data_IF_331333070388
#
_entry.id   IF_331333070388
#
_cell.length_a   1.000
_cell.length_b   1.000
_cell.length_c   1.000
_cell.angle_alpha   90.00
_cell.angle_beta   90.00
_cell.angle_gamma   90.00
#
_symmetry.space_group_name_H-M   'P 1'
#
loop_
_entity.id
_entity.type
_entity.pdbx_description
1 polymer ?
#
# COMPACT_ATOMS: atom_id res chain seq x y z
N UNK A 1 -12.25 19.81 27.20
CA UNK A 1 -10.92 20.49 26.16
C UNK A 1 -10.54 19.01 26.10
N UNK A 2 -9.89 18.22 24.80
CA UNK A 2 -9.06 17.26 25.27
C UNK A 2 -7.48 17.58 24.93
N UNK A 3 -6.78 16.31 25.09
CA UNK A 3 -5.47 16.68 25.46
C UNK A 3 -4.60 16.42 23.91
N UNK A 4 -5.64 15.50 23.02
CA UNK A 4 -5.15 14.87 21.87
C UNK A 4 -6.45 15.24 20.94
N UNK A 5 -6.38 15.99 19.55
CA UNK A 5 -7.64 15.61 18.55
C UNK A 5 -6.86 14.91 17.81
N UNK A 6 -7.11 13.78 16.88
CA UNK A 6 -6.67 13.01 15.45
C UNK A 6 -8.00 13.67 14.24
N UNK A 7 -7.61 13.95 13.43
CA UNK A 7 -8.05 14.18 12.34
C UNK A 7 -7.67 13.44 11.42
N UNK A 8 -8.60 12.50 11.17
CA UNK A 8 -8.47 11.37 9.95
C UNK A 8 -8.19 9.96 10.41
N UNK A 9 -9.26 8.95 10.18
CA UNK A 9 -9.14 7.23 11.16
C UNK A 9 -8.76 6.80 9.84
N UNK A 10 -7.14 6.39 9.32
CA UNK A 10 -6.22 6.59 8.79
C UNK A 10 -5.44 4.93 9.76
N UNK A 11 -4.60 4.14 9.33
CA UNK A 11 -3.71 3.55 9.86
C UNK A 11 -2.80 4.34 10.57
N UNK A 12 -2.23 5.52 10.46
CA UNK A 12 -1.28 6.54 11.54
C UNK A 12 -2.54 7.73 12.47
N UNK A 13 -3.75 8.15 12.10
CA UNK A 13 -4.75 8.21 13.11
C UNK A 13 -5.27 7.42 13.65
N UNK A 14 -5.58 6.13 13.57
CA UNK A 14 -5.91 5.40 14.40
C UNK A 14 -4.81 5.05 15.38
N UNK A 15 -3.61 4.43 15.13
CA UNK A 15 -2.44 4.18 15.91
C UNK A 15 -2.23 5.66 16.87
N UNK A 16 -2.08 6.47 16.37
CA UNK A 16 -2.13 7.85 17.23
C UNK A 16 -3.19 7.96 18.26
N UNK A 17 -4.44 8.19 17.52
CA UNK A 17 -5.05 8.14 18.56
C UNK A 17 -5.43 7.41 20.13
N UNK A 18 -5.10 6.07 19.58
CA UNK A 18 -5.25 4.44 20.37
C UNK A 18 -3.80 4.60 21.60
N UNK A 19 -2.56 4.75 21.13
CA UNK A 19 -1.84 4.98 21.60
C UNK A 19 -1.83 6.16 22.80
N UNK A 20 -1.79 7.22 22.27
CA UNK A 20 -2.66 8.92 22.98
C UNK A 20 -3.16 8.27 24.32
N UNK A 21 -4.18 7.69 24.27
CA UNK A 21 -5.13 7.21 24.59
C UNK A 21 -5.00 6.66 25.97
N UNK A 22 -4.28 5.10 25.82
CA UNK A 22 -3.12 4.10 26.60
C UNK A 22 -2.69 4.94 27.27
N UNK A 23 -1.71 6.14 26.83
CA UNK A 23 -0.97 6.94 27.88
C UNK A 23 -1.85 7.86 28.64
N UNK A 24 -2.89 7.79 28.63
CA UNK A 24 -3.92 8.13 29.54
C UNK A 24 -4.22 10.24 28.81
N UNK A 25 -3.99 10.45 28.10
CA UNK A 25 -4.28 11.49 27.35
C UNK A 25 -5.86 11.56 27.19
N UNK A 26 -6.64 12.49 26.62
CA UNK A 26 -8.17 12.50 26.89
C UNK A 26 -8.42 12.51 25.22
N UNK A 27 -8.77 11.54 24.53
CA UNK A 27 -8.43 11.76 22.81
C UNK A 27 -9.49 11.49 22.40
N UNK A 28 -9.78 12.44 21.27
CA UNK A 28 -10.95 12.24 20.18
C UNK A 28 -10.19 12.16 18.59
N UNK A 29 -10.98 11.51 18.17
CA UNK A 29 -10.65 10.94 16.96
C UNK A 29 -12.03 11.91 15.40
N UNK A 30 -11.75 12.08 14.56
CA UNK A 30 -12.54 12.41 14.10
C UNK A 30 -12.64 11.54 12.24
N UNK A 31 -13.35 11.06 12.28
CA UNK A 31 -13.14 10.28 10.62
C UNK A 31 -14.59 11.18 9.82
N UNK A 32 -14.54 11.58 8.88
CA UNK A 32 -15.36 11.69 8.02
C UNK A 32 -16.17 10.55 6.86
N UNK A 33 -15.58 9.52 7.00
CA UNK A 33 -16.03 8.18 6.26
C UNK A 33 -16.10 7.07 7.17
N UNK A 34 -15.03 6.08 7.06
CA UNK A 34 -14.84 4.61 7.93
C UNK A 34 -13.62 4.90 8.44
N UNK A 35 -13.52 4.31 9.16
CA UNK A 35 -11.83 3.66 10.24
C UNK A 35 -11.41 3.21 9.47
N UNK A 36 -10.05 3.14 9.27
CA UNK A 36 -8.78 2.46 8.67
C UNK A 36 -8.87 2.93 7.18
N UNK A 37 -9.08 4.38 6.77
CA UNK A 37 -8.88 4.83 5.55
C UNK A 37 -8.62 3.92 5.05
N UNK A 38 -7.75 4.52 3.67
CA UNK A 38 -7.43 4.08 2.27
C UNK A 38 -7.24 2.53 2.32
N UNK A 39 -6.37 2.04 3.19
CA UNK A 39 -6.06 1.08 3.69
C UNK A 39 -6.23 0.04 3.54
N UNK A 40 -7.52 0.41 4.83
CA UNK A 40 -8.42 -1.08 5.22
C UNK A 40 -9.73 -1.12 4.48
N UNK A 41 -9.86 0.14 3.43
CA UNK A 41 -11.37 -0.10 3.15
C UNK A 41 -11.16 -0.49 1.26
N UNK A 42 -9.84 0.20 0.51
CA UNK A 42 -9.74 0.02 -0.96
C UNK A 42 -8.39 -0.50 -0.98
N UNK A 43 -8.01 -0.21 -0.23
CA UNK A 43 -6.11 -0.44 -1.22
C UNK A 43 -5.95 -1.83 -0.21
N UNK A 44 -4.86 -1.82 0.73
CA UNK A 44 -4.43 -3.12 1.25
C UNK A 44 -4.97 -4.21 1.14
N UNK A 45 -5.81 -4.30 2.36
CA UNK A 45 -6.52 -5.10 2.56
C UNK A 45 -7.88 -6.35 1.43
N UNK A 46 -8.41 -5.27 1.18
CA UNK A 46 -9.09 -5.65 -0.28
C UNK A 46 -8.15 -6.14 -1.27
N UNK A 47 -7.63 -5.42 -1.62
CA UNK A 47 -6.61 -6.04 -3.02
C UNK A 47 -5.84 -6.85 -2.54
N UNK A 48 -5.04 -7.69 -1.50
CA UNK A 48 -4.49 -8.80 -0.88
C UNK A 48 -5.49 -9.97 -1.03
N UNK A 49 -6.95 -9.48 -0.51
CA UNK A 49 -7.75 -10.59 -0.16
C UNK A 49 -7.95 -11.05 -1.92
N UNK A 50 -8.30 -10.17 -2.72
CA UNK A 50 -8.44 -10.75 -4.25
C UNK A 50 -7.21 -11.09 -4.76
N UNK A 51 -5.82 -10.53 -4.35
CA UNK A 51 -4.76 -11.18 -4.98
C UNK A 51 -4.53 -13.00 -4.69
N UNK A 52 -5.06 -13.09 -3.11
CA UNK A 52 -5.02 -14.30 -2.56
C UNK A 52 -5.91 -15.32 -3.38
N UNK A 53 -6.85 -14.76 -3.04
CA UNK A 53 -7.85 -16.07 -4.46
C UNK A 53 -7.38 -16.11 -5.49
N UNK A 54 -6.92 -15.07 -6.33
CA UNK A 54 -5.71 -15.57 -8.09
C UNK A 54 -4.47 -16.62 -7.80
N UNK A 55 -3.86 -16.02 -6.68
CA UNK A 55 -3.16 -17.28 -6.07
C UNK A 55 -3.42 -18.53 -6.03
N UNK A 56 -4.97 -18.55 -5.27
CA UNK A 56 -5.62 -20.15 -5.11
C UNK A 56 -5.96 -20.68 -6.70
N UNK A 57 -6.48 -19.56 -7.22
CA UNK A 57 -7.39 -19.94 -8.50
C UNK A 57 -5.71 -20.68 -9.66
N UNK A 58 -5.27 -20.11 -9.82
CA UNK A 58 -3.99 -20.14 -10.36
C UNK A 58 -2.90 -21.30 -10.07
N UNK A 59 -2.84 -21.31 -8.74
CA UNK A 59 -2.33 -22.72 -8.07
C UNK A 59 -3.38 -24.22 -8.21
N UNK A 60 -4.40 -24.02 -8.49
CA UNK A 60 -5.43 -25.01 -9.05
C UNK A 60 -4.85 -25.38 -10.48
N UNK A 61 -4.89 -24.52 -11.18
CA UNK A 61 -4.38 -24.39 -12.68
C UNK A 61 -2.64 -25.03 -13.02
N UNK A 62 -2.14 -24.51 -12.39
CA UNK A 62 -0.54 -24.64 -12.92
C UNK A 62 0.28 -25.44 -12.16
N UNK A 63 -0.26 -25.07 -10.72
CA UNK A 63 0.43 -25.60 -9.63
C UNK A 63 0.37 -27.20 -9.40
N UNK A 64 -1.36 -27.45 -9.25
CA UNK A 64 -1.74 -28.78 -8.46
C UNK A 64 -1.17 -29.61 -9.39
N UNK A 65 -1.38 -29.56 -10.69
CA UNK A 65 -1.12 -31.19 -11.73
C UNK A 65 0.50 -31.41 -11.25
N UNK A 66 1.58 -30.16 -10.86
CA UNK A 66 2.98 -30.49 -10.38
C UNK A 66 2.87 -31.30 -9.12
N UNK A 67 1.54 -31.75 -8.48
CA UNK A 67 1.85 -32.61 -7.12
C UNK A 67 0.95 -33.52 -7.16
N UNK A 68 0.24 -33.71 -8.67
CA UNK A 68 -0.65 -35.25 -8.71
C UNK A 68 -2.29 -34.89 -8.43
N UNK A 69 -2.28 -33.21 -8.00
CA UNK A 69 -3.80 -33.19 -8.37
C UNK A 69 -4.35 -32.81 -8.91
N UNK A 70 -5.53 -33.59 -9.19
CA UNK A 70 -6.49 -33.69 -10.08
C UNK A 70 -7.70 -32.44 -9.82
N UNK A 71 -7.95 -30.85 -10.33
CA UNK A 71 -8.73 -30.01 -10.22
C UNK A 71 -9.45 -29.97 -11.45
N UNK A 72 -9.94 -30.94 -12.04
CA UNK A 72 -11.24 -30.37 -13.22
C UNK A 72 -12.35 -29.62 -12.82
N UNK A 73 -13.07 -28.91 -13.33
CA UNK A 73 -14.45 -27.72 -13.63
C UNK A 73 -14.28 -26.65 -12.34
N UNK A 74 -12.89 -26.15 -11.81
CA UNK A 74 -13.42 -25.04 -11.06
C UNK A 74 -13.38 -24.00 -11.62
N UNK A 75 -14.14 -23.00 -11.37
CA UNK A 75 -14.87 -21.93 -11.73
C UNK A 75 -14.78 -20.63 -10.95
N UNK A 76 -14.83 -19.43 -11.22
CA UNK A 76 -15.04 -18.37 -10.21
C UNK A 76 -16.00 -17.96 -10.21
N UNK A 77 -16.47 -17.76 -8.67
CA UNK A 77 -17.60 -17.45 -7.98
C UNK A 77 -17.27 -15.61 -7.71
N UNK A 78 -17.72 -14.96 -8.55
CA UNK A 78 -17.07 -13.45 -8.21
C UNK A 78 -18.14 -12.86 -7.30
N UNK A 79 -19.55 -13.34 -7.08
CA UNK A 79 -20.36 -12.58 -5.98
C UNK A 79 -19.98 -13.26 -5.11
N UNK A 80 -19.48 -14.70 -4.85
CA UNK A 80 -18.84 -14.75 -3.21
C UNK A 80 -17.93 -14.08 -2.57
N UNK A 81 -16.79 -14.15 -3.69
CA UNK A 81 -15.42 -13.42 -3.85
C UNK A 81 -15.96 -11.93 -3.16
N UNK A 82 -16.55 -11.07 -3.74
CA UNK A 82 -16.33 -9.54 -3.20
C UNK A 82 -17.53 -9.60 -1.94
N UNK A 83 -18.65 -10.93 -1.76
CA UNK A 83 -19.22 -10.73 -0.62
C UNK A 83 -18.11 -10.73 0.55
N UNK A 84 -17.19 -11.78 0.06
CA UNK A 84 -15.79 -12.22 1.28
C UNK A 84 -15.31 -10.99 1.64
N UNK A 85 -15.15 -10.19 0.50
CA UNK A 85 -14.30 -8.84 0.56
C UNK A 85 -14.65 -7.90 1.26
N UNK A 86 -16.18 -7.57 1.33
CA UNK A 86 -17.12 -6.50 2.13
C UNK A 86 -17.35 -7.04 3.47
N UNK A 87 -17.16 -8.30 3.52
CA UNK A 87 -17.54 -9.54 5.18
C UNK A 87 -16.09 -8.73 5.95
N UNK A 88 -15.04 -8.99 5.24
CA UNK A 88 -13.83 -8.95 5.68
C UNK A 88 -13.53 -7.66 6.49
N UNK A 89 -13.60 -6.62 5.55
CA UNK A 89 -13.60 -5.62 5.61
C UNK A 89 -14.44 -5.10 6.62
N UNK A 90 -15.67 -5.19 6.84
CA UNK A 90 -16.37 -4.84 7.90
C UNK A 90 -15.80 -5.46 9.32
N UNK A 91 -15.95 -6.72 9.13
CA UNK A 91 -15.08 -7.13 10.57
C UNK A 91 -14.34 -6.78 10.98
N UNK A 92 -12.83 -6.42 10.20
CA UNK A 92 -11.86 -5.51 10.57
C UNK A 92 -12.40 -3.82 10.77
N UNK A 93 -12.83 -3.21 9.85
CA UNK A 93 -13.20 -2.24 10.69
C UNK A 93 -14.16 -2.38 12.14
N UNK A 94 -15.02 -3.30 12.12
CA UNK A 94 -15.76 -3.35 13.58
C UNK A 94 -14.87 -3.10 14.44
N UNK A 95 -13.73 -4.40 14.44
CA UNK A 95 -12.38 -4.88 15.55
C UNK A 95 -11.67 -3.50 15.86
N UNK A 96 -11.09 -2.96 15.13
CA UNK A 96 -10.46 -1.63 15.08
C UNK A 96 -11.63 -0.58 15.94
N UNK A 97 -13.03 -0.03 15.85
CA UNK A 97 -13.95 0.52 16.30
C UNK A 97 -13.67 0.22 17.83
N UNK A 98 -14.45 -1.48 18.61
CA UNK A 98 -13.70 -1.71 19.27
C UNK A 98 -12.75 -1.55 20.19
N UNK A 99 -11.48 -1.54 19.53
CA UNK A 99 -10.02 -1.40 19.89
C UNK A 99 -9.71 0.24 20.62
N UNK A 100 -10.50 0.97 19.89
CA UNK A 100 -10.32 2.22 19.98
C UNK A 100 -11.53 2.97 21.26
N UNK A 101 -12.38 2.49 21.45
CA UNK A 101 -13.67 2.75 21.92
C UNK A 101 -12.81 2.01 23.41
N UNK A 102 -12.60 0.64 23.53
CA UNK A 102 -11.73 0.26 24.70
C UNK A 102 -10.63 1.14 25.13
N UNK A 103 -9.98 1.97 24.54
CA UNK A 103 -9.05 2.59 24.74
C UNK A 103 -9.35 3.81 25.51
N UNK A 104 -10.75 4.10 25.52
CA UNK A 104 -11.51 5.18 25.67
C UNK A 104 -11.12 6.55 24.46
N UNK A 105 -11.12 6.28 22.96
CA UNK A 105 -11.04 7.05 22.80
C UNK A 105 -12.62 7.84 22.04
N UNK A 106 -12.94 8.99 22.39
CA UNK A 106 -14.03 9.59 21.43
C UNK A 106 -13.71 9.23 19.94
N UNK A 107 -15.20 8.75 19.32
CA UNK A 107 -15.23 8.78 17.88
C UNK A 107 -16.22 9.67 17.29
N UNK A 108 -15.92 10.78 16.49
CA UNK A 108 -16.93 11.76 15.97
C UNK A 108 -16.63 11.57 14.47
N UNK A 109 -18.18 11.13 14.07
CA UNK A 109 -18.02 10.64 12.52
C UNK A 109 -18.20 12.12 12.02
N UNK A 110 -17.01 12.51 11.62
CA UNK A 110 -17.46 13.97 10.80
C UNK A 110 -16.38 14.30 10.36
N UNK A 111 -16.36 15.34 8.94
CA UNK A 111 -15.20 15.83 8.38
C UNK A 111 -14.79 16.65 9.97
N UNK A 112 -13.21 17.25 9.64
CA UNK A 112 -12.93 18.34 10.97
C UNK A 112 -12.08 19.24 10.61
N UNK A 113 -12.08 20.16 10.47
CA UNK A 113 -11.08 21.21 10.23
C UNK A 113 -10.20 22.10 11.84
N UNK A 114 -9.20 22.37 11.14
CA UNK A 114 -8.64 22.96 12.36
C UNK A 114 -8.50 24.81 11.95
N UNK A 115 -9.93 25.45 13.08
CA UNK A 115 -9.73 26.41 12.59
C UNK A 115 -9.20 27.57 12.81
N UNK A 116 -8.70 27.47 14.39
CA UNK A 116 -7.50 28.48 14.98
C UNK A 116 -7.12 28.18 16.32
N UNK A 117 -6.15 28.59 16.49
CA UNK A 117 -5.28 28.47 17.55
C UNK A 117 -5.93 29.12 18.97
N UNK A 118 -6.31 28.51 19.86
CA UNK A 118 -6.25 29.40 21.18
C UNK A 118 -5.27 29.54 22.32
N UNK A 119 -4.96 30.58 23.19
CA UNK A 119 -4.59 30.49 24.32
C UNK A 119 -4.53 29.23 24.92
N UNK A 120 -3.32 28.36 24.97
CA UNK A 120 -2.80 26.70 25.23
C UNK A 120 -4.09 25.78 24.69
N UNK A 121 -4.18 26.21 23.59
CA UNK A 121 -4.70 25.16 22.14
C UNK A 121 -5.30 25.55 21.07
N UNK A 122 -6.28 24.56 20.54
CA UNK A 122 -6.61 24.62 19.40
C UNK A 122 -8.35 24.38 18.96
N UNK A 123 -8.96 25.12 18.58
CA UNK A 123 -10.44 25.27 18.19
C UNK A 123 -10.78 24.11 16.75
N UNK A 124 -11.43 23.02 17.04
CA UNK A 124 -11.54 22.06 15.76
C UNK A 124 -12.65 22.38 15.49
N UNK A 125 -13.41 22.90 14.27
CA UNK A 125 -14.81 22.38 13.97
C UNK A 125 -15.26 21.14 13.07
N UNK A 126 -16.36 20.56 13.80
CA UNK A 126 -16.65 19.38 12.99
C UNK A 126 -17.83 18.82 13.46
N UNK A 127 -18.52 18.93 12.04
CA UNK A 127 -20.00 18.95 11.90
C UNK A 127 -20.81 19.73 12.80
N UNK A 128 -20.54 21.31 12.61
CA UNK A 128 -21.18 22.16 13.13
C UNK A 128 -20.51 22.40 14.90
N UNK A 129 -19.93 21.86 15.38
CA UNK A 129 -19.74 21.60 16.74
C UNK A 129 -18.35 21.91 16.75
N UNK A 130 -18.13 22.79 17.82
CA UNK A 130 -16.70 23.17 18.04
C UNK A 130 -16.33 22.49 19.53
N UNK A 131 -14.64 21.77 19.34
CA UNK A 131 -13.90 20.94 19.46
C UNK A 131 -12.65 21.92 19.97
N UNK A 132 -12.53 21.88 21.82
CA UNK A 132 -11.09 22.38 21.89
C UNK A 132 -10.20 20.76 22.16
N UNK A 133 -8.68 21.37 21.62
CA UNK A 133 -7.85 20.05 21.73
C UNK A 133 -6.61 21.13 22.46
N UNK A 134 -5.91 20.28 22.82
CA UNK A 134 -4.30 21.27 23.53
C UNK A 134 -3.40 20.92 21.81
N UNK A 135 -3.65 20.01 21.82
CA UNK A 135 -2.58 19.26 20.61
C UNK A 135 -3.27 18.66 19.55
N UNK A 136 -3.13 18.76 18.08
CA UNK A 136 -4.09 18.49 17.25
C UNK A 136 -2.92 17.66 15.85
N UNK A 137 -2.99 16.69 15.85
CA UNK A 137 -2.40 15.49 15.12
C UNK A 137 -3.10 15.36 13.94
N UNK A 138 -2.93 15.87 12.52
CA UNK A 138 -3.51 15.84 11.14
C UNK A 138 -2.98 14.51 10.36
N UNK A 139 -4.28 13.83 10.42
CA UNK A 139 -3.76 12.02 9.67
C UNK A 139 -4.99 12.16 8.76
N UNK A 140 -5.37 13.38 7.81
CA UNK A 140 -6.33 13.39 6.92
C UNK A 140 -5.78 12.63 5.70
N UNK A 141 -4.59 12.03 5.27
CA UNK A 141 -3.85 10.57 4.92
C UNK A 141 -4.60 11.27 3.14
N UNK A 142 -4.56 10.54 2.05
CA UNK A 142 -4.38 10.47 0.71
C UNK A 142 -5.23 10.06 -0.14
N UNK A 143 -5.53 10.87 -1.10
CA UNK A 143 -6.20 10.43 -2.39
C UNK A 143 -5.77 9.83 -3.38
N UNK A 144 -6.30 9.36 -4.58
CA UNK A 144 -5.65 8.58 -5.41
C UNK A 144 -5.30 10.06 -6.75
N UNK A 145 -4.46 9.68 -6.89
CA UNK A 145 -3.87 11.28 -7.95
C UNK A 145 -4.62 10.93 -9.23
N UNK A 146 -5.33 11.91 -9.70
CA UNK A 146 -5.90 11.84 -11.15
C UNK A 146 -5.09 13.07 -11.90
N UNK A 147 -4.01 12.25 -13.39
CA UNK A 147 -3.66 13.08 -14.03
C UNK A 147 -4.59 14.21 -14.73
N UNK A 148 -3.92 15.00 -15.22
CA UNK A 148 -4.33 16.26 -15.87
C UNK A 148 -4.54 15.80 -17.47
N UNK A 149 -5.31 14.30 -17.79
CA UNK A 149 -5.70 14.69 -18.85
C UNK A 149 -6.54 14.44 -19.68
N UNK A 150 -6.98 14.97 -21.09
CA UNK A 150 -8.13 15.52 -21.65
C UNK A 150 -9.04 14.28 -21.65
N UNK A 151 -10.33 14.76 -21.10
CA UNK A 151 -11.54 13.42 -21.36
C UNK A 151 -11.17 12.63 -20.24
N UNK A 152 -10.68 12.69 -18.97
CA UNK A 152 -10.72 12.10 -17.97
C UNK A 152 -11.55 12.63 -16.85
N UNK A 153 -11.77 13.28 -16.90
CA UNK A 153 -12.77 14.05 -15.75
C UNK A 153 -14.20 13.24 -16.48
N UNK A 154 -14.45 13.28 -17.97
CA UNK A 154 -15.59 13.22 -18.61
C UNK A 154 -15.77 11.69 -18.58
N UNK A 155 -14.84 10.77 -18.36
CA UNK A 155 -14.48 9.31 -18.20
C UNK A 155 -14.74 8.76 -16.88
N UNK A 156 -14.51 9.57 -15.85
CA UNK A 156 -14.74 9.36 -14.55
C UNK A 156 -16.38 9.48 -14.34
N UNK A 157 -16.80 10.75 -14.83
CA UNK A 157 -18.62 10.78 -14.85
C UNK A 157 -19.37 9.78 -15.49
N UNK A 158 -18.77 9.19 -16.71
CA UNK A 158 -19.31 8.20 -17.40
C UNK A 158 -19.00 6.64 -16.43
N UNK A 159 -17.83 6.75 -15.66
CA UNK A 159 -18.39 5.34 -14.86
C UNK A 159 -17.12 4.31 -15.93
N UNK A 160 -16.63 5.04 -17.11
CA UNK A 160 -15.63 4.38 -18.04
C UNK A 160 -13.91 4.18 -17.19
N UNK A 161 -13.47 4.73 -16.47
CA UNK A 161 -12.66 5.47 -15.56
C UNK A 161 -12.92 5.35 -14.67
N UNK A 162 -12.21 4.54 -13.43
CA UNK A 162 -12.47 4.19 -11.93
C UNK A 162 -10.76 4.52 -11.41
N UNK A 163 -11.06 4.56 -9.95
CA UNK A 163 -9.77 4.31 -9.25
C UNK A 163 -9.90 3.60 -8.59
N UNK A 164 -8.65 3.05 -7.41
CA UNK A 164 -9.04 1.45 -6.78
C UNK A 164 -10.07 1.79 -5.61
N UNK A 165 -10.60 2.62 -5.58
CA UNK A 165 -11.84 3.16 -4.41
C UNK A 165 -13.17 2.44 -5.27
N UNK A 166 -13.23 2.57 -6.45
CA UNK A 166 -14.38 2.00 -7.37
C UNK A 166 -13.88 0.88 -7.90
N UNK A 167 -13.50 -0.25 -7.38
CA UNK A 167 -13.32 -1.44 -8.18
C UNK A 167 -14.46 -2.19 -8.21
N UNK A 168 -14.83 -2.36 -10.21
CA UNK A 168 -15.71 -3.19 -10.36
C UNK A 168 -16.12 -4.56 -10.33
N UNK A 169 -17.10 -4.81 -9.40
CA UNK A 169 -18.29 -6.14 -8.40
C UNK A 169 -17.71 -7.41 -9.98
N UNK A 170 -17.94 -6.65 -10.87
CA UNK A 170 -17.70 -7.66 -12.24
C UNK A 170 -16.17 -7.36 -13.37
N UNK A 171 -16.10 -8.97 -12.85
CA UNK A 171 -14.47 -8.39 -14.09
C UNK A 171 -15.00 -8.00 -15.54
N UNK A 172 -14.25 -6.88 -15.83
CA UNK A 172 -14.14 -6.69 -17.32
C UNK A 172 -13.86 -7.21 -17.98
N UNK A 173 -14.75 -7.18 -19.47
CA UNK A 173 -14.19 -8.09 -20.70
C UNK A 173 -12.41 -7.47 -20.72
N UNK A 174 -12.44 -6.35 -20.32
CA UNK A 174 -11.00 -5.70 -21.37
C UNK A 174 -10.90 -4.62 -19.96
N UNK A 175 -8.98 -4.36 -19.36
CA UNK A 175 -9.17 -3.31 -18.45
C UNK A 175 -7.67 -2.81 -19.18
N UNK A 176 -8.13 -1.25 -19.43
CA UNK A 176 -6.76 -0.48 -19.15
C UNK A 176 -6.06 -0.07 -17.75
N UNK A 177 -4.98 0.43 -17.70
CA UNK A 177 -3.98 0.51 -16.49
C UNK A 177 -3.36 1.63 -16.91
N UNK A 178 -3.71 2.59 -16.37
CA UNK A 178 -3.02 3.73 -16.21
C UNK A 178 -2.16 4.28 -14.88
N UNK A 179 -0.31 3.85 -14.98
CA UNK A 179 0.32 3.67 -14.08
C UNK A 179 0.68 2.14 -13.70
N UNK A 180 1.52 1.92 -14.49
CA UNK A 180 2.72 0.25 -13.48
C UNK A 180 3.08 0.37 -12.21
N UNK A 181 2.36 1.46 -11.06
CA UNK A 181 2.81 1.36 -10.07
C UNK A 181 2.18 0.12 -9.03
N UNK A 182 2.95 -0.31 -7.92
CA UNK A 182 2.47 -1.39 -6.82
C UNK A 182 0.98 -1.49 -7.03
N UNK A 183 0.12 -0.77 -6.92
CA UNK A 183 -1.46 -1.10 -6.97
C UNK A 183 -1.86 -1.08 -8.84
N UNK A 184 -1.22 -0.63 -9.82
CA UNK A 184 -1.29 -1.45 -11.07
C UNK A 184 -0.77 -2.58 -11.21
N UNK A 185 0.21 -3.22 -10.78
CA UNK A 185 0.58 -4.25 -11.34
C UNK A 185 -0.24 -5.66 -10.24
N UNK A 186 -0.54 -4.86 -8.95
CA UNK A 186 -1.22 -6.25 -8.08
C UNK A 186 -2.94 -6.34 -9.36
N UNK A 187 -3.15 -5.40 -9.22
CA UNK A 187 -4.88 -5.22 -9.92
C UNK A 187 -4.73 -5.96 -11.48
N UNK A 188 -3.30 -5.31 -12.36
CA UNK A 188 -3.34 -6.15 -13.35
C UNK A 188 -3.38 -7.61 -13.13
N UNK A 189 -2.48 -8.10 -12.01
CA UNK A 189 -2.27 -9.69 -12.25
C UNK A 189 -3.74 -10.24 -11.42
N UNK A 190 -4.37 -9.79 -10.76
CA UNK A 190 -5.48 -10.24 -10.16
C UNK A 190 -6.62 -10.13 -11.74
N UNK A 191 -6.82 -9.55 -12.45
CA UNK A 191 -8.03 -9.30 -13.17
C UNK A 191 -7.31 -10.07 -14.58
N UNK A 192 -5.76 -10.19 -14.94
CA UNK A 192 -5.71 -11.12 -15.88
C UNK A 192 -6.07 -12.23 -15.71
N UNK A 193 -6.00 -13.14 -14.13
CA UNK A 193 -6.07 -14.24 -13.68
C UNK A 193 -7.99 -14.39 -13.95
N UNK A 194 -8.40 -13.13 -13.35
CA UNK A 194 -10.09 -13.25 -13.38
C UNK A 194 -10.41 -13.41 -15.12
N UNK A 195 -10.01 -13.37 -16.00
CA UNK A 195 -10.13 -13.54 -17.28
C UNK A 195 -9.80 -11.88 -18.07
N UNK A 196 -9.87 -11.30 -17.71
CA UNK A 196 -9.85 -9.70 -18.48
C UNK A 196 -8.58 -9.94 -19.57
N UNK A 197 -8.69 -9.29 -20.57
CA UNK A 197 -7.85 -8.55 -21.63
C UNK A 197 -7.23 -7.25 -20.97
N UNK A 198 -5.62 -7.33 -20.26
CA UNK A 198 -5.26 -6.17 -19.32
C UNK A 198 -3.78 -5.65 -20.47
N UNK A 199 -3.99 -4.19 -20.26
CA UNK A 199 -2.73 -3.55 -20.60
C UNK A 199 -2.56 -2.38 -19.74
N UNK A 200 -1.62 -2.70 -19.56
CA UNK A 200 -0.76 -1.21 -18.69
C UNK A 200 -0.13 0.22 -19.63
N UNK A 201 -0.35 1.15 -19.70
CA UNK A 201 0.71 2.34 -19.69
C UNK A 201 1.11 2.93 -18.32
N UNK A 202 2.53 3.12 -18.54
CA UNK A 202 3.10 3.28 -17.53
C UNK A 202 4.00 4.45 -18.40
N UNK A 203 4.16 5.80 -17.78
CA UNK A 203 4.98 6.67 -18.31
C UNK A 203 6.84 6.37 -17.80
N UNK A 204 6.80 6.21 -17.03
CA UNK A 204 8.27 5.41 -16.89
C UNK A 204 8.98 4.43 -18.04
N UNK A 205 9.81 4.31 -17.47
CA UNK A 205 10.73 3.13 -18.67
C UNK A 205 10.67 1.93 -17.82
N UNK A 206 10.19 1.61 -17.02
CA UNK A 206 10.17 0.08 -15.98
C UNK A 206 8.53 0.39 -15.04
N UNK A 207 8.36 -0.90 -15.13
CA UNK A 207 7.34 -1.06 -13.95
C UNK A 207 7.81 -0.92 -12.60
N UNK A 208 6.70 -0.81 -11.58
CA UNK A 208 7.00 -0.87 -10.24
C UNK A 208 7.79 0.51 -9.60
N UNK A 209 7.85 1.44 -10.47
CA UNK A 209 8.55 2.90 -9.97
C UNK A 209 10.21 2.59 -9.75
N UNK A 210 10.72 2.75 -8.44
CA UNK A 210 11.73 2.83 -7.63
C UNK A 210 12.45 1.54 -7.52
N UNK A 211 11.70 0.14 -8.51
CA UNK A 211 12.25 -0.70 -7.55
C UNK A 211 13.47 -0.96 -8.26
N UNK A 212 14.32 -2.01 -7.78
CA UNK A 212 15.62 -2.84 -8.40
C UNK A 212 15.29 -2.68 -9.35
N UNK A 213 16.19 -2.66 -11.21
CA UNK A 213 15.37 -3.06 -12.12
C UNK A 213 15.33 -4.65 -12.51
N UNK A 214 15.72 -5.33 -11.34
CA UNK A 214 15.81 -6.89 -11.63
C UNK A 214 14.71 -7.23 -11.50
N UNK A 215 14.11 -6.83 -10.15
CA UNK A 215 12.59 -6.60 -9.65
C UNK A 215 11.59 -6.47 -10.91
N UNK A 216 11.94 -5.08 -11.35
CA UNK A 216 10.78 -4.85 -11.95
C UNK A 216 10.90 -5.73 -13.40
N UNK A 217 12.09 -6.39 -14.17
CA UNK A 217 12.07 -6.97 -15.23
C UNK A 217 11.38 -8.36 -14.91
N UNK A 218 11.31 -8.83 -13.74
CA UNK A 218 11.14 -10.43 -12.91
C UNK A 218 9.49 -10.27 -13.23
N UNK A 219 8.89 -8.80 -12.73
CA UNK A 219 7.47 -8.66 -12.48
C UNK A 219 6.91 -8.54 -13.99
N UNK A 220 7.66 -7.49 -15.09
CA UNK A 220 7.53 -7.27 -16.31
C UNK A 220 7.19 -9.03 -16.89
N UNK A 221 8.06 -9.82 -17.07
CA UNK A 221 8.20 -10.93 -17.37
C UNK A 221 7.01 -11.87 -17.27
N UNK A 222 6.41 -11.78 -15.93
CA UNK A 222 5.38 -12.38 -14.98
C UNK A 222 4.19 -12.07 -15.42
N UNK A 223 4.13 -10.95 -15.94
CA UNK A 223 2.63 -10.55 -16.50
C UNK A 223 2.52 -10.79 -18.10
N UNK A 224 3.74 -10.39 -19.02
CA UNK A 224 3.70 -10.87 -19.91
C UNK A 224 3.46 -12.32 -20.19
N UNK A 225 4.00 -13.03 -19.22
CA UNK A 225 3.73 -14.82 -19.18
C UNK A 225 2.70 -15.20 -19.37
N UNK A 226 1.31 -13.95 -18.18
CA UNK A 226 0.15 -14.42 -18.35
C UNK A 226 -0.82 -13.67 -19.90
N UNK A 227 -0.28 -13.20 -20.73
CA UNK A 227 -0.69 -12.09 -21.77
C UNK A 227 -1.24 -10.57 -21.60
N UNK A 228 -0.56 -10.12 -19.76
CA UNK A 228 -0.94 -8.67 -19.70
C UNK A 228 0.16 -7.49 -21.05
N UNK A 229 -0.34 -6.98 -21.72
CA UNK A 229 0.66 -6.04 -22.74
C UNK A 229 0.89 -4.79 -21.76
N UNK A 230 2.25 -4.48 -22.10
CA UNK A 230 2.98 -3.86 -21.48
C UNK A 230 3.10 -2.44 -22.31
N UNK A 231 2.93 -1.50 -22.04
CA UNK A 231 3.83 0.06 -22.68
C UNK A 231 4.19 1.01 -21.55
N UNK A 232 5.83 0.87 -21.53
CA UNK A 232 6.53 1.55 -20.78
C UNK A 232 6.91 2.69 -21.93
N UNK A 233 7.57 3.72 -20.87
CA UNK A 233 7.97 5.07 -21.67
C UNK A 233 6.86 5.89 -22.39
N UNK A 234 5.87 5.54 -21.82
CA UNK A 234 4.18 5.90 -22.79
C UNK A 234 3.60 6.67 -22.47
N UNK A 235 2.94 7.46 -22.64
CA UNK A 235 1.70 8.68 -22.26
C UNK A 235 0.42 8.26 -22.77
N UNK A 236 -0.72 8.42 -21.94
CA UNK A 236 -1.92 9.10 -22.54
C UNK A 236 -2.03 10.53 -22.92
N UNK A 237 -2.12 10.74 -24.12
CA UNK A 237 -2.25 12.49 -24.27
C UNK A 237 -3.76 12.92 -24.17
N UNK A 238 -4.66 11.35 -24.36
CA UNK A 238 -6.14 11.88 -24.22
C UNK A 238 -6.83 10.45 -24.31
N UNK A 239 -8.25 11.02 -23.64
CA UNK A 239 -9.12 9.58 -23.34
C UNK A 239 -10.14 10.02 -23.84
N UNK A 240 -11.05 9.00 -24.57
CA UNK A 240 -12.49 8.95 -25.16
C UNK A 240 -13.39 7.85 -24.37
N UNK A 241 -14.69 7.90 -24.55
CA UNK A 241 -15.45 6.78 -24.53
C UNK A 241 -14.87 5.65 -25.05
N UNK A 242 -14.78 4.94 -23.99
CA UNK A 242 -13.92 3.42 -24.17
C UNK A 242 -13.10 3.57 -24.94
N UNK A 243 -11.97 4.48 -24.82
CA UNK A 243 -10.65 4.23 -25.40
C UNK A 243 -9.52 5.52 -25.00
N UNK A 244 -8.35 5.40 -25.24
CA UNK A 244 -7.23 6.07 -24.70
C UNK A 244 -6.48 5.79 -25.95
N UNK A 245 -5.76 7.51 -26.16
CA UNK A 245 -4.69 7.34 -26.94
C UNK A 245 -3.50 7.30 -26.23
N UNK A 246 -2.59 6.96 -27.33
CA UNK A 246 -0.89 6.60 -26.52
C UNK A 246 -0.05 8.07 -27.38
N UNK A 247 0.75 8.02 -27.17
CA UNK A 247 1.60 9.31 -27.67
C UNK A 247 2.33 9.01 -29.58
N UNK A 248 1.77 8.07 -29.69
CA UNK A 248 2.20 7.65 -31.07
C UNK A 248 1.12 7.83 -31.56
N UNK A 249 -0.16 8.10 -31.31
CA UNK A 249 -1.32 8.52 -31.54
C UNK A 249 -2.14 7.16 -31.85
N UNK A 250 -1.76 6.01 -31.68
CA UNK A 250 -2.55 4.78 -31.73
C UNK A 250 -3.66 4.93 -30.49
N UNK A 251 -4.58 3.94 -30.61
CA UNK A 251 -5.55 3.76 -29.88
C UNK A 251 -5.94 2.29 -28.95
N UNK A 252 -5.91 2.34 -27.97
CA UNK A 252 -5.84 1.10 -27.10
C UNK A 252 -7.34 1.36 -26.44
N UNK A 253 -8.44 0.31 -26.77
CA UNK A 253 -9.50 0.67 -26.15
C UNK A 253 -10.09 -0.56 -25.52
N UNK A 254 -10.46 -0.38 -24.43
CA UNK A 254 -11.31 -1.21 -22.94
C UNK A 254 -12.30 -0.84 -23.00
N UNK A 255 -13.09 -2.13 -22.31
CA UNK A 255 -14.42 -1.92 -21.28
C UNK A 255 -14.43 -0.53 -19.61
N UNK A 256 -13.13 -1.25 -19.31
CA UNK A 256 -12.99 -0.43 -18.12
C UNK A 256 -11.45 0.33 -18.53
N UNK A 257 -11.14 1.92 -18.06
CA UNK A 257 -10.07 2.05 -17.55
C UNK A 257 -9.75 2.65 -15.97
N UNK A 258 -8.75 2.16 -15.28
CA UNK A 258 -7.73 2.21 -13.82
C UNK A 258 -6.96 2.69 -13.90
N UNK A 259 -7.20 4.10 -12.92
CA UNK A 259 -6.22 4.93 -12.86
C UNK A 259 -5.31 4.60 -11.32
N UNK A 260 -4.05 4.08 -11.55
CA UNK A 260 -3.19 3.95 -10.49
C UNK A 260 -1.85 4.50 -10.41
N UNK A 261 -2.05 6.12 -11.31
CA UNK A 261 -1.07 7.04 -11.34
C UNK A 261 -0.38 7.41 -9.61
N UNK A 262 -0.57 6.74 -9.06
CA UNK A 262 -0.11 7.33 -7.54
C UNK A 262 -0.86 8.02 -6.46
N UNK A 263 -0.52 8.58 -5.32
CA UNK A 263 -1.42 9.15 -4.28
C UNK A 263 -0.56 10.55 -4.13
N UNK A 264 -1.84 11.56 -3.52
CA UNK A 264 -1.16 12.69 -3.28
C UNK A 264 -2.10 13.08 -2.14
N UNK A 265 -1.73 13.65 -1.05
CA UNK A 265 -2.39 14.40 0.40
C UNK A 265 -3.59 14.23 -0.31
N UNK A 266 -4.41 14.13 0.43
CA UNK A 266 -6.18 14.32 0.53
C UNK A 266 -6.72 15.50 0.67
N UNK A 267 -5.48 16.27 1.63
CA UNK A 267 -6.37 18.20 2.18
C UNK A 267 -5.03 18.81 2.41
N UNK A 268 -4.95 19.84 2.17
CA UNK A 268 -4.17 21.41 2.40
C UNK A 268 -4.19 20.60 4.07
N UNK A 269 -2.59 21.10 4.39
CA UNK A 269 -2.39 20.74 5.55
C UNK A 269 -2.69 22.12 6.42
N UNK A 270 -3.18 22.13 7.80
CA UNK A 270 -3.58 23.80 8.60
C UNK A 270 -2.39 24.25 8.60
N UNK A 271 -2.59 25.57 8.01
CA UNK A 271 -1.38 26.64 8.24
C UNK A 271 -0.88 26.79 9.62
N UNK A 272 -1.77 26.48 10.48
CA UNK A 272 -1.24 27.08 12.26
C UNK A 272 -0.51 26.15 12.61
N UNK A 273 1.19 26.97 12.92
CA UNK A 273 1.90 26.39 13.92
C UNK A 273 1.74 25.48 14.63
N UNK A 274 2.46 24.43 15.00
CA UNK A 274 2.11 23.27 16.32
C UNK A 274 1.14 22.47 15.99
N UNK A 275 0.42 22.38 14.45
CA UNK A 275 0.18 20.90 14.44
C UNK A 275 0.70 20.00 13.78
N UNK A 276 0.81 18.78 14.27
CA UNK A 276 1.90 17.52 14.46
C UNK A 276 1.01 16.92 12.61
N UNK A 277 1.94 16.42 11.80
CA UNK A 277 1.29 15.90 10.66
C UNK A 277 2.30 14.60 10.15
N UNK A 278 1.03 13.60 9.86
CA UNK A 278 1.69 12.07 10.09
C UNK A 278 0.86 11.25 8.70
N UNK A 279 1.40 10.56 8.34
CA UNK A 279 1.30 9.82 7.50
C UNK A 279 1.14 10.29 5.80
N UNK A 280 0.28 10.38 4.51
CA UNK A 280 0.04 10.37 3.52
C UNK A 280 -0.46 11.82 3.38
N UNK A 281 -1.04 12.21 4.64
CA UNK A 281 -1.25 14.05 4.59
C UNK A 281 0.04 14.60 4.10
N UNK A 282 1.50 14.01 4.54
CA UNK A 282 2.50 14.94 4.56
C UNK A 282 3.25 14.76 3.63
N UNK A 283 2.77 14.16 2.59
CA UNK A 283 3.03 14.25 1.51
C UNK A 283 4.68 13.39 1.30
N UNK A 284 4.96 12.59 1.82
CA UNK A 284 6.44 12.03 1.58
C UNK A 284 6.52 10.62 1.49
N UNK A 285 6.10 9.61 1.91
CA UNK A 285 5.72 8.01 1.65
C UNK A 285 3.84 7.62 1.89
N UNK A 286 3.90 6.94 1.14
CA UNK A 286 2.36 6.51 1.06
C UNK A 286 2.50 5.29 1.56
N UNK A 287 2.60 4.59 2.58
CA UNK A 287 2.99 3.33 3.48
C UNK A 287 2.62 3.43 4.60
N UNK A 288 1.43 2.50 4.93
CA UNK A 288 0.91 2.43 6.27
C UNK A 288 1.98 2.12 7.33
N UNK A 289 3.06 1.58 7.32
CA UNK A 289 3.80 1.35 8.39
C UNK A 289 4.63 2.47 9.12
N UNK A 290 5.00 2.82 7.67
CA UNK A 290 5.56 4.40 8.37
C UNK A 290 4.72 5.50 8.56
N UNK A 291 2.86 5.90 8.19
CA UNK A 291 1.98 6.04 8.82
C UNK A 291 2.18 6.15 10.17
N UNK A 292 2.25 4.59 10.55
CA UNK A 292 1.90 4.33 12.13
C UNK A 292 3.31 4.62 13.00
N UNK A 293 4.97 4.70 12.26
CA UNK A 293 5.74 4.80 12.71
C UNK A 293 5.62 6.60 13.34
N UNK A 294 5.07 7.18 12.28
CA UNK A 294 5.21 8.54 12.52
C UNK A 294 4.71 8.89 13.64
N UNK A 295 3.18 8.12 13.76
CA UNK A 295 2.19 8.18 14.39
C UNK A 295 2.67 8.37 15.94
N UNK A 296 3.48 7.10 16.50
CA UNK A 296 4.40 6.86 17.99
C UNK A 296 5.13 8.05 17.93
N UNK A 297 6.02 8.69 16.88
CA UNK A 297 6.54 9.21 16.85
C UNK A 297 6.24 10.75 17.40
N UNK A 298 4.96 11.32 17.08
CA UNK A 298 4.18 12.63 17.44
C UNK A 298 3.75 12.21 19.06
N UNK A 299 2.97 11.09 19.24
CA UNK A 299 2.41 10.63 20.90
C UNK A 299 3.96 10.67 21.44
N UNK A 300 4.64 10.22 21.32
CA UNK A 300 6.36 10.11 22.25
C UNK A 300 6.61 11.72 22.80
N UNK A 301 6.91 11.94 21.30
CA UNK A 301 7.00 13.60 21.55
C UNK A 301 5.66 14.19 22.41
N UNK A 302 4.73 14.58 22.69
CA UNK A 302 3.59 14.54 23.24
C UNK A 302 3.64 14.22 24.91
N UNK A 303 4.61 13.58 24.66
CA UNK A 303 4.40 12.66 26.83
C UNK A 303 5.91 12.88 26.69
N UNK A 304 6.91 13.54 26.22
CA UNK A 304 7.71 14.38 26.60
C UNK A 304 8.72 13.02 26.33
N UNK A 305 8.43 11.89 25.44
CA UNK A 305 9.66 11.31 25.35
C UNK A 305 10.51 10.94 24.59
N UNK A 306 12.07 10.64 24.61
CA UNK A 306 12.52 11.56 23.79
C UNK A 306 12.31 11.36 21.95
N UNK A 307 12.73 12.30 21.24
CA UNK A 307 12.52 12.98 19.88
C UNK A 307 13.04 11.93 19.24
N UNK A 308 14.06 11.18 19.69
CA UNK A 308 15.42 10.37 18.41
C UNK A 308 15.10 9.33 18.15
N UNK A 309 13.60 8.59 17.67
CA UNK A 309 13.86 7.28 17.22
C UNK A 309 13.88 7.72 15.49
N UNK A 310 15.44 6.95 15.52
CA UNK A 310 15.84 6.39 14.52
C UNK A 310 14.86 5.99 13.26
N UNK A 311 14.48 6.37 12.35
CA UNK A 311 13.49 5.73 11.10
C UNK A 311 14.03 4.51 10.76
N UNK A 312 13.10 3.68 11.40
CA UNK A 312 13.39 2.18 10.49
C UNK A 312 13.73 2.31 9.31
N UNK A 313 14.64 1.06 8.56
CA UNK A 313 14.61 0.19 7.28
C UNK A 313 13.17 -0.36 7.08
N UNK A 314 12.31 0.84 6.21
CA UNK A 314 10.78 0.01 5.73
C UNK A 314 10.89 -0.67 4.53
N UNK A 315 10.41 -1.77 4.26
CA UNK A 315 10.33 -2.71 3.90
C UNK A 315 9.30 -2.00 2.80
N UNK A 316 9.32 -2.57 1.27
CA UNK A 316 8.33 -2.24 0.06
C UNK A 316 8.13 -3.65 -0.32
N UNK A 317 6.63 -4.10 -0.70
CA UNK A 317 6.32 -5.07 -1.17
C UNK A 317 5.27 -4.69 -2.62
N UNK A 318 5.70 -5.53 -3.18
CA UNK A 318 4.27 -6.07 -4.51
C UNK A 318 3.97 -6.94 -4.38
N UNK A 319 2.90 -7.28 -4.32
CA UNK A 319 2.18 -8.78 -4.04
C UNK A 319 1.33 -9.27 -5.35
N UNK A 320 2.10 -9.30 -6.51
CA UNK A 320 1.76 -9.54 -7.35
C UNK A 320 2.56 -11.06 -7.25
N UNK A 321 2.12 -11.77 -8.38
CA UNK A 321 2.11 -13.52 -8.06
C UNK A 321 2.91 -13.81 -9.79
N UNK A 322 4.39 -14.24 -9.30
CA UNK A 322 4.95 -14.17 -7.89
C UNK A 322 5.44 -12.52 -7.17
N UNK A 323 5.12 -12.89 -5.95
CA UNK A 323 5.24 -11.14 -5.27
C UNK A 323 6.96 -10.55 -5.33
N UNK A 324 6.94 -9.37 -5.19
CA UNK A 324 8.59 -9.12 -4.95
C UNK A 324 8.80 -8.32 -3.58
N UNK A 325 9.89 -7.99 -2.98
CA UNK A 325 9.74 -6.95 -2.13
C UNK A 325 11.14 -6.42 -1.87
N UNK A 326 11.15 -5.45 -1.37
CA UNK A 326 12.72 -4.79 -1.53
C UNK A 326 12.49 -3.71 0.33
N UNK A 327 14.23 -4.04 0.39
CA UNK A 327 14.38 -3.12 1.93
C UNK A 327 15.70 -2.63 1.86
N UNK A 328 16.10 -1.17 2.24
CA UNK A 328 17.42 -0.67 1.91
C UNK A 328 17.57 -0.16 1.01
N UNK A 329 19.11 -0.12 0.58
CA UNK A 329 19.64 0.28 -0.72
C UNK A 329 19.67 -0.50 -2.14
N UNK A 330 19.68 0.44 -3.45
CA UNK A 330 20.13 -0.34 -4.23
C UNK A 330 21.60 -0.11 -4.24
N UNK A 331 22.32 -1.14 -5.18
CA UNK A 331 23.56 -1.10 -5.42
C UNK A 331 24.06 0.22 -5.42
N UNK A 332 23.36 1.08 -6.54
CA UNK A 332 23.91 2.54 -7.35
C UNK A 332 24.00 3.81 -5.88
N UNK A 333 22.94 3.25 -5.20
CA UNK A 333 22.60 4.10 -3.68
C UNK A 333 23.53 3.97 -2.45
N UNK A 334 24.20 2.76 -2.55
CA UNK A 334 25.40 2.20 -1.94
C UNK A 334 26.61 2.88 -2.63
N UNK A 335 27.06 2.51 -3.44
CA UNK A 335 28.00 3.08 -4.24
C UNK A 335 28.31 4.26 -4.37
N UNK A 336 26.95 5.54 -3.95
CA UNK A 336 27.18 7.05 -3.63
C UNK A 336 27.75 7.04 -2.47
N UNK A 337 27.47 6.24 -1.36
CA UNK A 337 28.22 6.44 -0.34
C UNK A 337 29.76 5.88 -0.03
N UNK A 338 29.83 4.41 -1.04
CA UNK A 338 31.06 3.45 -0.65
C UNK A 338 31.19 3.24 -2.08
N UNK A 339 32.41 3.64 -2.70
CA UNK A 339 32.84 3.09 -4.09
C UNK A 339 32.81 1.39 -4.27
N UNK A 340 33.45 0.96 -3.19
CA UNK A 340 33.40 -0.52 -2.61
C UNK A 340 32.31 -1.53 -2.62
N UNK A 341 30.98 -0.62 -2.51
CA UNK A 341 29.57 -1.63 -1.96
C UNK A 341 29.55 -2.70 -3.66
N UNK A 342 29.25 -3.71 -2.91
CA UNK A 342 28.75 -4.67 -4.21
C UNK A 342 27.56 -5.63 -4.00
N UNK A 343 27.55 -6.19 -4.95
CA UNK A 343 25.58 -7.18 -4.35
C UNK A 343 26.31 -8.80 -4.60
N UNK A 344 25.38 -9.34 -4.10
CA UNK A 344 25.08 -11.08 -3.81
C UNK A 344 23.82 -11.21 -4.44
N UNK A 345 23.48 -12.15 -5.85
CA UNK A 345 22.50 -12.29 -6.13
C UNK A 345 22.11 -14.40 -5.73
N UNK A 346 21.25 -14.66 -5.34
CA UNK A 346 21.21 -16.13 -4.62
C UNK A 346 20.18 -16.20 -5.60
N UNK A 347 19.83 -17.93 -6.13
CA UNK A 347 18.52 -18.56 -6.47
C UNK A 347 17.58 -18.99 -4.69
N UNK A 348 16.44 -18.71 -5.09
CA UNK A 348 15.49 -18.76 -3.68
C UNK A 348 15.82 -20.74 -3.57
N UNK A 349 15.43 -21.11 -5.09
CA UNK A 349 15.95 -22.83 -5.14
C UNK A 349 16.86 -23.29 -3.83
N UNK A 350 17.63 -22.33 -3.33
CA UNK A 350 19.18 -23.41 -2.32
C UNK A 350 18.33 -23.25 -1.10
N UNK A 351 16.98 -23.07 -0.98
CA UNK A 351 16.35 -23.29 -0.08
C UNK A 351 15.43 -24.38 -0.23
N UNK A 352 15.68 -25.74 0.16
CA UNK A 352 14.95 -27.09 -0.30
C UNK A 352 13.26 -26.90 -0.29
N UNK A 353 12.91 -26.04 0.77
CA UNK A 353 11.54 -25.78 1.16
C UNK A 353 10.97 -25.01 -0.06
N UNK A 354 12.10 -23.86 -1.08
CA UNK A 354 11.26 -23.37 -1.54
C UNK A 354 11.08 -24.08 -3.00
N UNK A 355 12.01 -24.79 -3.27
CA UNK A 355 12.05 -25.58 -4.15
C UNK A 355 11.21 -27.09 -4.18
N UNK A 356 10.75 -27.43 -3.29
CA UNK A 356 9.67 -28.23 -3.11
C UNK A 356 8.36 -27.86 -2.91
N UNK A 357 8.02 -26.69 -2.59
CA UNK A 357 6.95 -25.80 -2.53
C UNK A 357 6.38 -25.01 -3.64
N UNK A 358 7.34 -24.26 -4.66
CA UNK A 358 7.37 -23.29 -5.82
C UNK A 358 8.20 -24.02 -7.26
N UNK A 359 7.83 -25.19 -7.17
CA UNK A 359 8.80 -25.94 -8.93
C UNK A 359 8.72 -25.17 -9.50
N UNK A 360 7.88 -24.47 -10.02
CA UNK A 360 7.65 -23.80 -11.51
C UNK A 360 7.88 -21.99 -11.46
N UNK A 361 8.61 -21.49 -9.93
CA UNK A 361 9.56 -20.09 -9.80
C UNK A 361 10.88 -20.32 -9.37
N UNK A 362 11.24 -18.79 -10.58
CA UNK A 362 12.83 -19.04 -10.79
C UNK A 362 12.96 -17.85 -9.86
N UNK A 363 12.39 -17.88 -8.37
CA UNK A 363 12.64 -16.75 -7.38
C UNK A 363 14.45 -16.38 -7.19
N UNK A 364 14.72 -15.11 -7.21
CA UNK A 364 15.86 -14.94 -6.29
C UNK A 364 16.07 -13.89 -5.41
N UNK A 365 16.88 -13.88 -4.54
CA UNK A 365 17.51 -12.73 -3.48
C UNK A 365 18.58 -12.24 -4.01
N UNK A 366 18.35 -10.67 -3.74
CA UNK A 366 20.20 -9.82 -3.71
C UNK A 366 20.14 -8.83 -2.60
N UNK A 367 21.73 -9.36 -2.16
CA UNK A 367 21.73 -8.72 -0.96
C UNK A 367 23.20 -7.55 -1.56
N UNK A 368 22.36 -6.19 -1.03
CA UNK A 368 23.35 -5.53 -1.44
C UNK A 368 24.50 -5.06 -0.48
N UNK A 369 25.36 -4.89 0.03
CA UNK A 369 26.78 -4.70 1.02
C UNK A 369 27.68 -3.56 0.73
N UNK A 370 28.67 -3.19 1.70
CA UNK A 370 29.55 -1.83 2.03
C UNK A 370 30.95 -3.28 1.59
N UNK A 371 31.94 -2.31 1.45
CA UNK A 371 33.11 -2.58 1.12
C UNK A 371 33.59 -3.41 2.71
N UNK A 372 32.93 -2.79 3.42
CA UNK A 372 33.64 -3.80 4.36
C UNK A 372 32.46 -5.16 5.01
N UNK A 373 31.40 -5.28 4.15
CA UNK A 373 30.44 -6.52 4.07
C UNK A 373 29.24 -6.54 5.20
N UNK A 374 29.16 -5.50 5.27
CA UNK A 374 27.70 -4.61 6.30
C UNK A 374 26.67 -4.92 5.11
N UNK A 375 25.65 -5.42 5.81
CA UNK A 375 24.41 -5.31 4.63
C UNK A 375 23.71 -3.98 4.61
N UNK A 376 23.81 -3.23 3.61
CA UNK A 376 22.97 -2.19 3.15
C UNK A 376 21.20 -2.41 2.72
N UNK A 377 21.39 -3.22 2.09
CA UNK A 377 19.84 -3.36 1.06
C UNK A 377 19.69 -5.15 0.96
N UNK A 378 18.22 -5.16 0.83
CA UNK A 378 17.76 -6.86 0.41
C UNK A 378 16.51 -6.54 -1.09
N UNK A 379 17.05 -7.23 -2.25
CA UNK A 379 15.87 -6.98 -3.10
C UNK A 379 15.26 -8.44 -3.18
N UNK A 380 14.23 -8.93 -3.29
CA UNK A 380 13.64 -10.08 -3.21
C UNK A 380 12.42 -10.30 -4.06
N UNK A 381 12.41 -11.52 -5.03
CA UNK A 381 11.52 -11.46 -6.38
C UNK A 381 11.64 -13.30 -6.05
N UNK A 382 9.68 -13.72 -5.61
CA UNK A 382 9.43 -15.14 -5.72
C UNK A 382 8.56 -15.24 -4.27
N UNK A 383 7.66 -16.54 -4.54
CA UNK A 383 6.82 -16.15 -3.15
C UNK A 383 7.40 -16.57 -1.60
N UNK A 384 7.04 -15.55 -0.95
CA UNK A 384 7.25 -15.29 0.13
C UNK A 384 8.08 -14.11 0.48
N UNK A 385 8.52 -13.29 -0.61
CA UNK A 385 9.12 -12.57 -0.80
C UNK A 385 9.33 -11.10 -0.03
N UNK A 386 7.48 -10.95 0.14
CA UNK A 386 6.74 -9.93 1.31
C UNK A 386 7.86 -10.29 3.03
N UNK A 387 7.53 -11.41 3.16
CA UNK A 387 7.36 -11.89 4.31
C UNK A 387 9.37 -12.14 5.23
N UNK A 388 9.90 -12.56 3.85
CA UNK A 388 10.86 -12.46 4.11
C UNK A 388 11.60 -11.21 4.47
N UNK A 389 11.21 -10.12 3.45
CA UNK A 389 12.02 -8.96 3.79
C UNK A 389 12.07 -8.58 5.18
N UNK A 390 10.88 -8.51 5.72
CA UNK A 390 10.64 -8.35 7.25
C UNK A 390 11.76 -9.20 8.35
N UNK A 391 12.35 -10.00 8.00
CA UNK A 391 13.00 -10.89 8.58
C UNK A 391 14.54 -10.48 8.81
N UNK A 392 14.85 -9.33 7.84
CA UNK A 392 16.90 -9.14 7.63
C UNK A 392 16.97 -7.64 8.85
N UNK A 393 18.15 -8.08 9.20
CA UNK A 393 18.56 -6.41 9.75
C UNK A 393 19.52 -6.09 8.97
N UNK A 394 19.75 -4.47 8.63
CA UNK A 394 20.29 -3.61 7.73
C UNK A 394 21.02 -2.41 8.40
N UNK A 395 22.18 -2.29 8.52
CA UNK A 395 23.15 -1.61 9.27
C UNK A 395 22.81 -1.80 10.63
N UNK A 396 22.36 -3.15 11.45
CA UNK A 396 22.38 -3.53 12.27
C UNK A 396 20.77 -3.22 12.91
N UNK A 397 20.04 -2.64 12.21
CA UNK A 397 18.58 -2.07 12.18
C UNK A 397 17.40 -3.20 12.09
N UNK A 398 16.75 -3.63 12.55
CA UNK A 398 15.27 -4.38 12.65
C UNK A 398 14.87 -3.82 11.00
N UNK A 399 14.50 -4.69 9.93
CA UNK A 399 13.63 -3.93 8.61
C UNK A 399 12.17 -3.88 9.20
N UNK A 400 11.07 -3.06 9.27
CA UNK A 400 9.94 -2.69 9.52
C UNK A 400 9.24 -3.67 8.03
N UNK A 401 8.50 -4.45 8.49
CA UNK A 401 7.92 -5.49 7.15
C UNK A 401 6.97 -4.82 6.58
N UNK A 402 6.66 -5.20 4.92
CA UNK A 402 5.35 -4.43 4.55
C UNK A 402 4.40 -4.98 5.19
N UNK A 403 3.44 -3.84 4.99
CA UNK A 403 1.74 -4.45 4.87
C UNK A 403 1.01 -3.99 3.91
N UNK A 404 -0.16 -5.48 4.00
CA UNK A 404 0.15 -6.24 5.08
C UNK A 404 0.96 -7.65 5.01
N UNK A 405 1.73 -7.94 6.16
CA UNK A 405 2.33 -9.27 6.22
C UNK A 405 2.07 -9.78 8.07
N UNK A 406 2.34 -11.49 7.80
CA UNK A 406 2.28 -11.75 9.09
C UNK A 406 3.20 -11.72 9.91
N UNK A 407 4.30 -11.00 9.26
CA UNK A 407 5.51 -10.81 9.93
C UNK A 407 5.67 -9.59 10.93
N UNK A 408 4.38 -8.53 10.60
CA UNK A 408 4.17 -7.69 11.30
C UNK A 408 3.52 -7.69 13.18
N UNK A 409 3.29 -9.63 13.30
CA UNK A 409 2.74 -9.82 14.70
C UNK A 409 3.96 -9.98 15.48
N UNK A 410 5.29 -10.43 14.59
CA UNK A 410 6.15 -9.91 15.64
C UNK A 410 6.45 -8.90 16.77
N UNK A 411 6.11 -7.87 15.78
CA UNK A 411 6.16 -6.48 16.19
C UNK A 411 4.83 -6.21 17.49
N UNK A 412 3.95 -6.83 17.23
CA UNK A 412 2.79 -6.73 17.89
C UNK A 412 2.82 -7.04 19.47
N UNK A 413 3.74 -8.51 19.42
CA UNK A 413 4.19 -9.34 20.09
C UNK A 413 5.39 -8.85 20.85
N UNK A 414 6.58 -7.92 20.58
CA UNK A 414 7.45 -7.13 21.13
C UNK A 414 6.67 -6.12 22.11
N UNK A 415 5.84 -5.28 21.26
CA UNK A 415 5.20 -4.13 22.03
C UNK A 415 4.80 -4.33 23.09
N UNK A 416 4.27 -5.98 22.82
CA UNK A 416 3.14 -6.24 24.52
C UNK A 416 1.55 -5.74 24.64
N UNK A 417 1.58 -5.25 22.77
CA UNK A 417 -0.44 -4.82 22.27
C UNK A 417 -1.09 -5.89 22.73
N UNK A 418 -2.06 -6.05 23.45
CA UNK A 418 -3.04 -7.08 22.88
C UNK A 418 -4.64 -6.89 22.26
#
# INVERSE_FOLDING_TARGET
MYDVAVIGGGPGGCRAAGLAARRGLKTVLFEREELGGVCLNYGCIPIKLLLHAARMYEALELEAPQFGIDAEGFRWDFETLWKRKERTVARLRAALRQRLQAAAVELVNSEAAVESKLPGGFCIEAGGCRYEARQPIWAAGGKPHIPAIPGIAEALAAGFAVTPRELPAAVPPSLLILGGGAAGIELATFFRIAGSAVTIVEAGNTLGGRLDFRLAQFLTAALEKRGVKIHTANTIPRIGDGWAELADGSRLTASKLLITCGWEAAAAVPASPGVQVIGDAAGRRFLAPVAEWEAEAAVDRLCGISPERTQPVVARAIFAIPEVATAGMTLDEARQMDAAAYERRLPLTLSGRYMAEHPLENGFGVGVYSGAGELLGVHLAGSGAAELAGSFQINGRAVMPPHPSLSEFNRLLQAGES
#
